data_IF_935844597423
#
_entry.id   IF_935844597423
#
_cell.length_a   1.000
_cell.length_b   1.000
_cell.length_c   1.000
_cell.angle_alpha   90.00
_cell.angle_beta   90.00
_cell.angle_gamma   90.00
#
_symmetry.space_group_name_H-M   'P 1'
#
loop_
_entity.id
_entity.type
_entity.pdbx_description
1 polymer ?
#
# COMPACT_ATOMS: atom_id res chain seq x y z
N UNK A 1 -15.27 9.09 1.26
CA UNK A 1 -13.80 8.77 1.71
C UNK A 1 -13.35 10.05 1.35
N UNK A 2 -12.20 11.10 2.34
CA UNK A 2 -11.90 12.46 2.22
C UNK A 2 -10.22 11.95 1.91
N UNK A 3 -9.60 12.24 0.53
CA UNK A 3 -8.48 12.07 0.27
C UNK A 3 -7.63 12.63 1.32
N UNK A 4 -6.44 12.57 1.62
CA UNK A 4 -5.30 13.81 2.33
C UNK A 4 -4.32 13.52 1.22
N UNK A 5 -3.72 15.12 0.99
CA UNK A 5 -3.35 14.70 -0.44
C UNK A 5 -3.51 14.64 -1.53
N UNK A 6 -4.67 14.31 -1.88
CA UNK A 6 -5.32 14.09 -3.62
C UNK A 6 -4.43 12.48 -3.49
N UNK A 7 -3.78 11.78 -2.41
CA UNK A 7 -3.53 10.46 -2.57
C UNK A 7 -4.40 9.44 -1.96
N UNK A 8 -4.49 8.20 -2.75
CA UNK A 8 -4.73 6.87 -1.86
C UNK A 8 -3.95 5.88 -2.63
N UNK A 9 -4.21 4.93 -1.25
CA UNK A 9 -3.29 3.96 -1.36
C UNK A 9 -4.30 2.41 -1.61
N UNK A 10 -3.90 1.49 -2.57
CA UNK A 10 -4.47 0.18 -2.82
C UNK A 10 -3.91 -0.75 -2.55
N UNK A 11 -4.13 -2.08 -1.63
CA UNK A 11 -3.59 -2.99 -1.02
C UNK A 11 -4.30 -3.94 -1.95
N UNK A 12 -3.50 -4.21 -3.42
CA UNK A 12 -4.92 -5.54 -3.95
C UNK A 12 -3.65 -7.28 -3.64
N UNK A 13 -4.37 -7.86 -2.70
CA UNK A 13 -3.89 -9.33 -2.79
C UNK A 13 -4.48 -10.53 -3.48
N UNK A 14 -5.01 -10.07 -4.76
CA UNK A 14 -5.48 -10.77 -5.21
C UNK A 14 -7.00 -10.92 -5.18
N UNK A 15 -7.62 -11.75 -3.81
CA UNK A 15 -8.95 -11.86 -4.24
C UNK A 15 -9.55 -10.96 -3.24
N UNK A 16 -8.33 -10.26 -2.29
CA UNK A 16 -8.88 -9.29 -1.86
C UNK A 16 -8.71 -7.67 -2.04
N UNK A 17 -9.13 -6.32 -2.27
CA UNK A 17 -8.90 -5.52 -2.33
C UNK A 17 -9.02 -4.63 -1.23
N UNK A 18 -7.98 -3.68 -0.86
CA UNK A 18 -8.60 -2.78 0.37
C UNK A 18 -7.93 -1.28 -0.23
N UNK A 19 -8.54 -0.15 0.23
CA UNK A 19 -8.46 1.48 0.35
C UNK A 19 -8.05 1.82 1.03
N UNK A 20 -7.05 2.30 1.34
CA UNK A 20 -6.65 3.38 2.25
C UNK A 20 -6.22 5.27 2.01
N UNK A 21 -7.19 5.98 3.08
CA UNK A 21 -6.18 7.36 2.45
C UNK A 21 -4.89 7.52 2.66
N UNK A 22 -4.58 6.97 3.86
CA UNK A 22 -3.03 7.05 4.25
C UNK A 22 -2.03 5.91 4.29
N UNK A 23 -0.65 5.96 3.99
CA UNK A 23 0.32 4.70 3.94
C UNK A 23 0.45 4.30 5.25
N UNK A 24 0.91 4.44 6.44
CA UNK A 24 0.50 3.90 7.03
C UNK A 24 -0.41 2.50 7.76
N UNK A 25 -1.60 2.93 7.48
CA UNK A 25 -2.94 2.19 7.48
C UNK A 25 -2.46 0.90 6.24
N UNK A 26 -2.55 1.32 4.97
CA UNK A 26 -2.59 0.46 3.59
C UNK A 26 -0.97 -0.73 4.42
N UNK A 27 0.16 -0.09 5.09
CA UNK A 27 1.20 -0.86 5.43
C UNK A 27 0.68 -1.63 6.42
N UNK A 28 -0.53 -1.40 7.23
CA UNK A 28 -0.64 -2.22 8.93
C UNK A 28 -0.79 -3.38 7.99
N UNK A 29 -2.15 -3.09 7.11
CA UNK A 29 -2.98 -4.05 6.44
C UNK A 29 -2.43 -5.19 5.44
N UNK A 30 -1.31 -4.61 4.98
CA UNK A 30 -0.53 -5.33 4.23
C UNK A 30 0.26 -6.47 5.48
N UNK A 31 0.75 -6.18 6.21
CA UNK A 31 1.47 -6.85 7.19
C UNK A 31 0.64 -7.90 7.33
N UNK A 32 -0.64 -7.44 7.96
CA UNK A 32 -1.74 -8.54 8.62
C UNK A 32 -2.23 -9.43 7.52
N UNK A 33 -1.71 -9.31 5.86
CA UNK A 33 -2.25 -10.50 4.52
C UNK A 33 -1.21 -11.21 4.94
N UNK A 34 -0.12 -10.63 4.72
CA UNK A 34 1.14 -11.38 4.58
C UNK A 34 1.27 -12.44 5.49
N UNK A 35 1.15 -11.55 6.97
CA UNK A 35 1.24 -13.07 7.74
C UNK A 35 0.14 -14.20 7.63
N UNK A 36 -1.03 -14.14 7.58
CA UNK A 36 -1.93 -15.15 7.10
C UNK A 36 -1.79 -15.79 5.45
N UNK A 37 -0.14 -16.03 5.12
CA UNK A 37 -0.12 -16.64 3.76
C UNK A 37 -0.22 -16.00 2.68
N UNK A 38 -0.45 -15.07 2.68
CA UNK A 38 -0.90 -14.60 1.19
C UNK A 38 0.22 -13.59 0.90
N UNK A 39 1.36 -13.85 1.04
CA UNK A 39 2.42 -12.20 0.78
C UNK A 39 2.87 -12.29 -0.61
N UNK A 40 2.73 -13.39 -1.31
CA UNK A 40 3.92 -13.41 -2.74
C UNK A 40 2.98 -12.47 -3.40
N UNK A 41 2.06 -12.63 -3.66
CA UNK A 41 0.86 -12.26 -4.66
C UNK A 41 0.34 -10.53 -4.38
N UNK A 42 1.02 -10.04 -3.39
CA UNK A 42 0.42 -9.06 -2.59
C UNK A 42 1.29 -7.59 -3.51
N UNK A 43 -0.07 -6.39 -4.29
CA UNK A 43 0.91 -5.34 -4.07
C UNK A 43 0.13 -4.34 -3.64
N UNK A 44 0.94 -3.00 -3.15
CA UNK A 44 0.60 -2.01 -2.73
C UNK A 44 0.77 -0.91 -4.12
N UNK A 45 -0.07 -0.23 -4.09
CA UNK A 45 -0.31 0.81 -5.07
C UNK A 45 -0.75 2.15 -4.62
N UNK A 46 0.42 3.25 -4.92
CA UNK A 46 -0.30 4.68 -4.72
C UNK A 46 -0.68 5.02 -6.07
N UNK A 47 -1.86 5.75 -5.56
CA UNK A 47 -2.95 6.58 -6.46
C UNK A 47 -2.70 8.02 -6.53
N UNK A 48 -2.42 9.06 -7.63
CA UNK A 48 -2.53 10.19 -7.01
C UNK A 48 -3.29 11.16 -8.33
N UNK A 49 -4.29 11.55 -7.72
CA UNK A 49 -4.94 12.63 -8.31
C UNK A 49 -5.19 13.80 -8.55
N UNK A 50 -4.05 14.65 -7.99
CA UNK A 50 -3.57 15.95 -8.15
C UNK A 50 -3.40 17.02 -9.44
N UNK A 51 -2.86 15.67 -10.67
CA UNK A 51 -2.59 16.33 -12.23
C UNK A 51 -3.95 15.81 -12.69
N UNK A 52 -4.06 15.98 -14.30
CA UNK A 52 -5.43 16.06 -14.34
C UNK A 52 -5.75 14.91 -15.18
N UNK A 53 -4.49 13.88 -15.33
CA UNK A 53 -4.85 12.43 -15.00
C UNK A 53 -4.33 11.66 -14.03
N UNK A 54 -4.92 10.76 -13.28
CA UNK A 54 -4.39 9.75 -12.36
C UNK A 54 -3.02 9.11 -13.13
N UNK A 55 -2.47 9.08 -11.93
CA UNK A 55 -0.93 8.45 -12.22
C UNK A 55 -0.97 7.26 -11.08
N UNK A 56 -0.68 5.88 -11.33
CA UNK A 56 -0.58 4.92 -10.80
C UNK A 56 0.70 3.96 -10.79
N UNK A 57 1.23 4.50 -9.52
CA UNK A 57 2.88 3.64 -9.15
C UNK A 57 2.10 2.46 -8.12
N UNK A 58 3.30 1.42 -8.74
CA UNK A 58 3.30 0.14 -7.51
C UNK A 58 4.48 0.81 -7.06
N UNK A 59 4.21 0.77 -5.85
CA UNK A 59 5.28 0.81 -4.12
C UNK A 59 6.37 0.08 -4.19
N UNK A 60 7.71 0.61 -4.44
CA UNK A 60 8.60 -0.67 -4.34
C UNK A 60 8.90 -1.47 -3.38
N UNK A 61 8.86 -2.82 -3.18
CA UNK A 61 8.88 -3.82 -1.75
C UNK A 61 9.80 -3.64 -1.64
N UNK A 62 11.26 -3.03 -2.16
CA UNK A 62 12.28 -2.58 -0.95
C UNK A 62 12.08 -1.29 0.14
N UNK A 63 11.49 -0.57 -0.37
CA UNK A 63 11.45 0.18 0.73
C UNK A 63 10.28 -0.13 1.68
N UNK A 64 9.56 -0.77 1.36
CA UNK A 64 8.60 -1.41 2.69
C UNK A 64 9.72 -2.46 3.57
N UNK A 65 10.02 -3.34 3.02
CA UNK A 65 11.40 -4.02 3.46
C UNK A 65 12.72 -3.16 4.08
N UNK A 66 12.79 -2.47 3.72
CA UNK A 66 13.36 -1.05 4.90
C UNK A 66 13.33 -0.60 5.85
N UNK A 67 11.54 -0.35 5.70
CA UNK A 67 11.11 -0.16 6.96
C UNK A 67 10.45 -0.81 8.18
N UNK A 68 10.20 -2.25 7.16
CA UNK A 68 10.20 -3.20 8.30
C UNK A 68 11.40 -3.68 8.99
N UNK A 69 12.45 -3.57 8.55
CA UNK A 69 13.82 -4.12 9.40
C UNK A 69 13.87 -3.19 10.10
N UNK A 70 14.17 -1.76 9.92
CA UNK A 70 14.06 -0.47 11.09
C UNK A 70 13.20 -0.81 12.18
N UNK A 71 12.40 -1.34 12.11
CA UNK A 71 11.40 -1.06 13.13
C UNK A 71 11.60 -2.73 13.99
N UNK A 72 12.35 -3.28 13.52
CA UNK A 72 12.83 -4.81 14.26
C UNK A 72 14.43 -4.64 14.79
N UNK A 73 15.50 -3.57 14.53
CA UNK A 73 16.22 -3.54 14.73
C UNK A 73 17.05 -2.06 15.64
#
# INVERSE_FOLDING_TARGET
MKLDDNQFYVLDAGTEKWIFTTRPEAISQMKDVVKNGNGESVKLLCINTEEDSWVIEQYPWKDIAFELIKEHG
#
